data_IF_316191811759
#
_entry.id   IF_316191811759
#
_cell.length_a   1.000
_cell.length_b   1.000
_cell.length_c   1.000
_cell.angle_alpha   90.00
_cell.angle_beta   90.00
_cell.angle_gamma   90.00
#
_symmetry.space_group_name_H-M   'P 1'
#
loop_
_entity.id
_entity.type
_entity.pdbx_description
1 polymer ?
#
# COMPACT_ATOMS: atom_id res chain seq x y z
N UNK A 1 -6.77 -13.87 -39.34
CA UNK A 1 -5.68 -13.37 -38.42
C UNK A 1 -4.70 -15.02 -38.34
N UNK A 2 -3.21 -15.50 -38.91
CA UNK A 2 -2.52 -16.59 -38.70
C UNK A 2 -2.41 -16.53 -37.41
N UNK A 3 -2.03 -18.13 -36.89
CA UNK A 3 -1.68 -18.23 -35.72
C UNK A 3 -0.43 -17.36 -35.08
N UNK A 4 0.43 -17.35 -36.13
CA UNK A 4 1.62 -16.31 -35.84
C UNK A 4 1.57 -14.84 -35.46
N UNK A 5 0.11 -14.69 -36.21
CA UNK A 5 0.33 -12.94 -36.06
C UNK A 5 -0.68 -13.22 -34.51
N UNK A 6 -1.45 -13.93 -34.61
CA UNK A 6 -2.24 -13.93 -32.90
C UNK A 6 -1.07 -13.92 -31.73
N UNK A 7 0.32 -15.06 -32.33
CA UNK A 7 0.71 -14.75 -30.83
C UNK A 7 1.97 -13.74 -30.49
N UNK A 8 2.15 -13.15 -31.61
CA UNK A 8 3.01 -11.72 -31.73
C UNK A 8 2.14 -10.88 -31.10
N UNK A 9 0.70 -10.37 -31.11
CA UNK A 9 0.02 -9.82 -30.51
C UNK A 9 -0.22 -9.85 -29.09
N UNK A 10 0.08 -11.42 -28.64
CA UNK A 10 -0.27 -11.74 -27.07
C UNK A 10 1.81 -11.18 -27.23
N UNK A 11 2.71 -11.52 -26.94
CA UNK A 11 3.51 -11.32 -27.01
C UNK A 11 3.94 -9.85 -26.48
N UNK A 12 3.73 -8.99 -27.94
CA UNK A 12 3.40 -7.51 -27.80
C UNK A 12 2.13 -7.05 -27.12
N UNK A 13 1.38 -7.64 -26.44
CA UNK A 13 0.41 -6.79 -25.14
C UNK A 13 0.94 -7.48 -24.05
N UNK A 14 2.43 -8.38 -23.62
CA UNK A 14 2.81 -9.10 -22.57
C UNK A 14 3.69 -8.16 -22.39
N UNK A 15 4.77 -7.53 -23.54
CA UNK A 15 5.61 -6.52 -23.48
C UNK A 15 5.30 -5.05 -23.06
N UNK A 16 3.78 -4.73 -23.46
CA UNK A 16 3.06 -3.30 -23.22
C UNK A 16 3.11 -3.61 -21.59
N UNK A 17 2.48 -4.76 -20.89
CA UNK A 17 2.45 -4.65 -20.15
C UNK A 17 3.00 -4.53 -18.48
N UNK A 18 4.73 -5.20 -19.67
CA UNK A 18 5.75 -5.41 -18.24
C UNK A 18 6.32 -4.14 -18.47
N UNK A 19 6.26 -3.41 -19.56
CA UNK A 19 7.12 -1.97 -19.51
C UNK A 19 6.47 -0.58 -19.42
N UNK A 20 5.33 -0.28 -18.63
CA UNK A 20 4.34 0.35 -18.25
C UNK A 20 3.93 1.41 -19.53
N UNK A 21 3.42 1.09 -20.50
CA UNK A 21 3.33 1.60 -21.42
C UNK A 21 1.69 2.25 -21.71
N UNK A 22 1.53 2.77 -20.25
CA UNK A 22 0.92 3.89 -20.46
C UNK A 22 0.81 5.22 -20.63
N UNK A 23 0.16 6.05 -20.84
CA UNK A 23 0.81 7.15 -21.38
C UNK A 23 0.98 8.11 -20.31
N UNK A 24 2.29 8.43 -20.03
CA UNK A 24 3.31 8.82 -19.52
C UNK A 24 3.30 10.64 -19.64
N UNK A 25 2.27 11.02 -18.50
CA UNK A 25 2.43 12.62 -18.39
C UNK A 25 3.75 13.12 -18.23
N UNK A 26 4.33 14.25 -18.69
CA UNK A 26 5.56 14.66 -18.03
C UNK A 26 5.59 14.59 -16.38
N UNK A 27 6.14 13.94 -15.57
CA UNK A 27 6.16 14.24 -14.08
C UNK A 27 7.19 15.38 -14.16
N UNK A 28 6.88 16.21 -13.09
CA UNK A 28 7.45 17.09 -12.32
C UNK A 28 9.36 16.99 -12.56
N UNK A 29 10.08 15.88 -11.77
CA UNK A 29 11.12 15.97 -11.99
C UNK A 29 11.66 15.82 -13.22
N UNK A 30 11.01 14.82 -13.76
CA UNK A 30 11.49 14.47 -15.58
C UNK A 30 11.36 15.85 -16.44
N UNK A 31 10.23 16.91 -16.26
CA UNK A 31 10.37 18.26 -16.81
C UNK A 31 11.21 19.07 -16.52
N UNK A 32 12.44 19.23 -14.93
CA UNK A 32 13.33 19.85 -15.03
C UNK A 32 14.37 19.95 -16.05
N UNK A 33 14.42 18.12 -16.09
CA UNK A 33 15.77 17.65 -17.55
C UNK A 33 15.49 18.00 -18.29
N UNK A 34 14.19 18.58 -19.10
CA UNK A 34 13.63 18.92 -19.94
C UNK A 34 13.27 20.56 -20.46
N UNK A 35 13.71 21.15 -19.41
CA UNK A 35 13.38 22.77 -18.98
C UNK A 35 11.90 23.27 -18.69
N UNK A 36 11.34 22.27 -18.29
CA UNK A 36 9.53 22.39 -18.49
C UNK A 36 9.30 22.22 -16.79
N UNK A 37 9.29 23.75 -16.56
CA UNK A 37 8.60 23.58 -15.13
C UNK A 37 6.89 22.94 -14.95
N UNK A 38 6.76 21.81 -14.62
CA UNK A 38 5.47 21.14 -14.44
C UNK A 38 4.71 20.98 -13.16
N UNK A 39 4.26 22.51 -12.72
CA UNK A 39 3.79 22.83 -11.01
C UNK A 39 2.26 21.95 -10.87
N UNK A 40 2.04 21.36 -11.91
CA UNK A 40 0.45 20.92 -11.25
C UNK A 40 0.80 19.76 -10.08
N UNK A 41 2.16 18.55 -10.52
CA UNK A 41 2.21 17.64 -9.83
C UNK A 41 3.01 17.80 -8.66
N UNK A 42 3.03 19.26 -8.13
CA UNK A 42 3.49 19.75 -6.83
C UNK A 42 2.86 21.06 -5.91
N UNK A 43 2.23 21.92 -6.77
CA UNK A 43 1.35 23.27 -6.41
C UNK A 43 0.27 23.00 -6.87
N UNK A 44 -0.97 23.35 -5.83
CA UNK A 44 -0.68 23.32 -4.62
C UNK A 44 -0.37 22.30 -4.07
N UNK A 45 0.19 22.14 -2.89
CA UNK A 45 0.91 20.72 -2.18
C UNK A 45 0.13 19.99 -1.45
N UNK A 46 -0.15 18.67 -2.03
CA UNK A 46 -0.88 17.70 -2.20
C UNK A 46 -1.66 17.08 -0.59
N UNK A 47 -2.77 17.58 -0.14
CA UNK A 47 -3.11 17.39 1.06
C UNK A 47 -4.27 16.18 0.85
N UNK A 48 -4.87 15.58 2.11
CA UNK A 48 -5.96 14.39 2.85
C UNK A 48 -7.01 15.32 2.53
N UNK A 49 -7.81 14.67 1.86
CA UNK A 49 -9.13 15.50 2.01
C UNK A 49 -9.89 15.62 3.12
N UNK A 50 -10.79 16.74 3.05
CA UNK A 50 -11.83 16.45 4.73
C UNK A 50 -12.30 14.82 4.83
N UNK A 51 -13.01 14.73 3.78
CA UNK A 51 -13.66 13.08 3.88
C UNK A 51 -12.49 11.78 4.14
N UNK A 52 -11.17 11.98 3.50
CA UNK A 52 -10.46 11.09 4.00
C UNK A 52 -9.59 11.20 5.44
N UNK A 53 -10.21 12.72 5.72
CA UNK A 53 -9.43 13.01 7.51
C UNK A 53 -10.28 12.18 8.08
N UNK A 54 -11.52 12.03 8.13
CA UNK A 54 -12.74 11.47 9.09
C UNK A 54 -11.95 10.21 8.89
N UNK A 55 -11.98 9.73 8.02
CA UNK A 55 -10.99 8.20 8.16
C UNK A 55 -10.34 7.62 8.76
N UNK A 56 -8.81 8.59 8.44
CA UNK A 56 -7.82 8.32 8.93
C UNK A 56 -7.59 8.73 10.52
N UNK A 57 -9.01 9.76 11.00
CA UNK A 57 -8.92 10.16 12.25
C UNK A 57 -9.03 9.02 13.20
N UNK A 58 -10.60 8.05 12.41
CA UNK A 58 -11.08 7.29 12.95
C UNK A 58 -9.95 5.99 13.10
N UNK A 59 -9.13 5.88 12.02
CA UNK A 59 -8.35 4.45 12.19
C UNK A 59 -7.40 4.87 13.16
N UNK A 60 -7.11 6.33 13.26
CA UNK A 60 -5.79 6.71 14.24
C UNK A 60 -6.57 6.57 15.69
N UNK A 61 -7.67 7.05 15.84
CA UNK A 61 -8.37 6.22 17.16
C UNK A 61 -8.15 4.78 17.45
N UNK A 62 -8.57 3.66 16.56
CA UNK A 62 -8.45 2.70 16.70
C UNK A 62 -7.20 2.01 17.08
N UNK A 63 -5.91 2.41 16.48
CA UNK A 63 -4.99 1.64 16.23
C UNK A 63 -4.23 2.14 17.56
N UNK A 64 -3.87 3.59 17.69
CA UNK A 64 -3.53 3.98 19.09
C UNK A 64 -3.37 3.33 20.51
N UNK A 65 -4.88 2.89 21.10
CA UNK A 65 -4.75 2.53 21.95
C UNK A 65 -4.57 0.56 22.34
N UNK A 66 -4.37 0.36 20.37
CA UNK A 66 -3.92 -1.28 20.57
C UNK A 66 -2.63 -1.01 20.79
N UNK A 67 -1.81 -0.35 20.20
CA UNK A 67 0.04 0.04 19.91
C UNK A 67 0.26 0.34 21.49
N UNK A 68 -0.61 1.00 22.07
CA UNK A 68 -0.21 1.59 23.45
C UNK A 68 -0.21 0.39 24.57
N UNK A 69 -1.12 -0.33 24.19
CA UNK A 69 -1.62 -1.49 25.18
C UNK A 69 -0.85 -2.92 24.64
N UNK A 70 -0.30 -3.07 23.50
CA UNK A 70 -0.06 -4.59 23.24
C UNK A 70 1.91 -4.10 22.65
N UNK A 71 2.18 -3.01 21.69
CA UNK A 71 3.23 -2.87 21.45
C UNK A 71 4.65 -2.48 22.55
N UNK A 72 5.38 -3.47 23.11
CA UNK A 72 6.33 -3.02 23.40
C UNK A 72 8.28 -3.27 22.62
N UNK A 73 8.56 -1.82 22.16
CA UNK A 73 9.46 -2.12 21.47
C UNK A 73 10.68 -2.73 22.39
N UNK A 74 11.04 -1.99 23.51
CA UNK A 74 12.46 -2.62 23.60
C UNK A 74 12.34 -4.37 23.98
N UNK A 75 11.39 -4.63 23.97
CA UNK A 75 11.19 -6.24 23.87
C UNK A 75 11.67 -7.06 22.57
N UNK A 76 10.38 -6.15 21.38
CA UNK A 76 10.51 -6.47 19.96
C UNK A 76 12.55 -6.46 19.56
N UNK A 77 12.83 -5.47 19.89
CA UNK A 77 14.36 -5.00 19.77
C UNK A 77 15.09 -6.32 20.19
N UNK A 78 14.87 -6.28 21.76
CA UNK A 78 15.97 -7.56 22.79
C UNK A 78 15.85 -8.84 22.28
N UNK A 79 14.63 -9.05 21.72
CA UNK A 79 13.82 -10.56 21.01
C UNK A 79 14.08 -10.76 19.90
N UNK A 80 14.62 -9.67 19.02
CA UNK A 80 14.53 -9.65 17.49
C UNK A 80 12.93 -10.11 16.75
N UNK A 81 11.97 -10.16 17.16
CA UNK A 81 10.67 -10.67 17.45
C UNK A 81 9.94 -10.00 17.46
N UNK A 82 8.73 -10.24 16.33
CA UNK A 82 7.45 -8.80 16.62
C UNK A 82 6.70 -10.43 17.22
N UNK A 83 5.96 -9.91 18.50
CA UNK A 83 5.08 -10.97 19.45
C UNK A 83 3.87 -10.98 18.51
N UNK A 84 3.29 -12.16 17.99
CA UNK A 84 2.28 -12.82 17.49
C UNK A 84 1.71 -11.74 18.09
N UNK A 85 1.03 -11.89 19.29
CA UNK A 85 -0.14 -10.69 20.06
C UNK A 85 -0.19 -8.90 19.05
N UNK A 86 0.88 -8.88 18.84
CA UNK A 86 0.76 -7.02 18.33
C UNK A 86 -0.15 -7.32 16.68
N UNK A 87 1.09 -8.91 15.62
CA UNK A 87 0.48 -8.43 14.63
C UNK A 87 -0.69 -8.80 14.41
N UNK A 88 -1.83 -9.90 15.72
CA UNK A 88 -2.97 -9.69 15.60
C UNK A 88 -3.72 -8.61 15.91
N UNK A 89 -2.87 -7.42 17.01
CA UNK A 89 -3.69 -6.39 17.23
C UNK A 89 -3.58 -5.82 15.68
N UNK A 90 -2.70 -5.90 14.74
CA UNK A 90 -2.59 -4.83 13.85
C UNK A 90 -3.46 -5.59 12.65
N UNK A 91 -4.08 -7.00 12.51
CA UNK A 91 -4.73 -7.77 11.92
C UNK A 91 -6.36 -6.89 12.46
N UNK A 92 -6.93 -6.89 13.82
CA UNK A 92 -8.03 -6.46 14.28
C UNK A 92 -8.28 -5.18 14.20
N UNK A 93 -7.20 -4.03 13.79
CA UNK A 93 -7.03 -2.70 13.69
C UNK A 93 -7.79 -2.72 12.04
N UNK A 94 -7.67 -3.42 11.29
CA UNK A 94 -7.34 -3.34 9.63
C UNK A 94 -6.52 -2.83 9.18
N UNK A 95 -5.29 -2.63 9.75
CA UNK A 95 -3.80 -1.79 9.14
C UNK A 95 -3.08 -2.63 7.85
N UNK A 96 -2.83 -3.57 8.17
CA UNK A 96 -2.49 -4.56 6.77
C UNK A 96 -3.26 -4.81 5.95
N UNK A 97 -4.61 -4.89 5.82
CA UNK A 97 -5.55 -4.57 4.89
C UNK A 97 -5.75 -3.03 3.86
N UNK A 98 -5.12 -1.82 4.55
CA UNK A 98 -5.51 -0.76 4.49
C UNK A 98 -6.15 -0.10 3.55
N UNK A 99 -5.21 -0.29 2.09
CA UNK A 99 -5.32 0.41 0.96
C UNK A 99 -5.68 -0.31 0.08
N UNK A 100 -6.08 -1.97 0.48
CA UNK A 100 -6.66 -2.63 -0.66
C UNK A 100 -8.03 -2.52 -0.77
N UNK A 101 -8.45 -2.69 -2.23
CA UNK A 101 -9.87 -2.26 -2.38
C UNK A 101 -10.79 -2.78 -1.85
N UNK A 102 -12.30 -1.97 -1.15
CA UNK A 102 -12.91 -2.58 -0.83
C UNK A 102 -13.82 -4.31 -1.11
N UNK A 103 -13.57 -4.30 -2.14
CA UNK A 103 -13.76 -5.73 -2.81
C UNK A 103 -13.06 -7.22 -2.61
N UNK A 104 -11.61 -6.36 -1.93
CA UNK A 104 -10.93 -7.81 -1.67
C UNK A 104 -11.07 -7.62 0.09
N UNK A 105 -11.59 -7.19 0.52
CA UNK A 105 -11.93 -6.78 2.14
C UNK A 105 -11.56 -5.68 2.87
N UNK A 106 -10.25 -4.76 1.84
CA UNK A 106 -9.47 -3.70 2.73
C UNK A 106 -10.21 -2.61 2.95
N UNK A 107 -9.77 -1.06 3.42
CA UNK A 107 -10.85 -0.40 3.97
C UNK A 107 -10.45 0.49 2.99
N UNK A 108 -9.42 0.31 1.63
CA UNK A 108 -9.59 1.53 0.78
C UNK A 108 -9.18 2.88 0.48
N UNK A 109 -8.30 3.13 1.35
CA UNK A 109 -7.18 4.08 2.31
C UNK A 109 -6.77 4.77 0.87
N UNK A 110 -6.24 5.98 0.85
CA UNK A 110 -5.12 6.52 -0.13
C UNK A 110 -3.77 5.94 0.45
N UNK A 111 -2.84 6.08 -0.59
CA UNK A 111 -1.66 5.89 0.07
C UNK A 111 -1.07 7.04 1.28
N UNK A 112 -1.58 8.63 0.64
CA UNK A 112 -1.06 9.87 1.91
C UNK A 112 -1.66 9.20 3.28
N UNK A 113 -3.01 8.75 3.15
CA UNK A 113 -3.77 8.19 4.70
C UNK A 113 -3.05 6.93 5.08
N UNK A 114 -2.45 6.04 4.62
CA UNK A 114 -1.84 4.86 5.03
C UNK A 114 -0.42 5.71 5.56
N UNK A 115 0.63 6.48 5.01
CA UNK A 115 1.53 7.16 4.99
C UNK A 115 1.28 7.73 6.66
N UNK A 116 0.20 8.38 6.98
CA UNK A 116 -0.39 9.06 8.41
C UNK A 116 -0.45 7.96 9.18
N UNK A 117 -0.96 6.68 8.72
CA UNK A 117 -1.23 5.78 10.34
C UNK A 117 0.79 4.91 10.50
N UNK A 118 1.34 5.17 8.82
CA UNK A 118 2.16 4.23 9.36
C UNK A 118 3.49 5.61 10.33
N UNK A 119 3.33 6.32 10.00
CA UNK A 119 4.33 7.40 11.13
C UNK A 119 3.65 7.60 12.06
N UNK A 120 2.33 7.39 12.79
CA UNK A 120 2.09 6.89 14.35
C UNK A 120 2.45 5.48 14.50
N UNK A 121 2.38 4.87 13.84
CA UNK A 121 3.21 3.26 14.26
C UNK A 121 4.47 3.70 14.05
N UNK A 122 5.51 3.94 13.07
CA UNK A 122 6.76 4.55 12.98
C UNK A 122 7.50 5.61 14.60
N UNK A 123 6.56 6.16 14.88
CA UNK A 123 7.10 6.70 16.46
C UNK A 123 6.49 6.00 17.36
N UNK A 124 6.71 4.77 17.52
CA UNK A 124 6.52 3.93 18.72
C UNK A 124 7.68 2.72 18.29
N UNK A 125 7.67 2.60 16.75
CA UNK A 125 8.50 1.32 16.46
C UNK A 125 8.72 1.43 15.05
N UNK A 126 9.40 1.63 14.86
CA UNK A 126 9.76 1.64 13.28
C UNK A 126 9.79 0.23 12.94
N UNK A 127 10.12 -0.98 13.40
CA UNK A 127 10.39 -2.26 12.98
C UNK A 127 9.27 -3.40 13.08
N UNK A 128 8.00 -2.57 13.90
CA UNK A 128 6.72 -2.67 13.12
C UNK A 128 5.58 -2.02 11.97
N UNK A 129 6.56 -0.42 11.79
CA UNK A 129 6.33 -0.03 10.84
C UNK A 129 6.60 -1.09 9.05
N UNK A 130 7.64 -0.85 9.36
CA UNK A 130 8.13 -1.91 8.34
C UNK A 130 7.90 -3.20 7.98
N UNK A 131 7.20 -3.97 8.92
CA UNK A 131 6.97 -5.19 8.71
C UNK A 131 5.51 -4.54 8.04
N UNK A 132 4.97 -3.86 8.98
CA UNK A 132 3.16 -3.29 8.35
C UNK A 132 3.13 -2.89 7.08
N UNK A 133 4.39 -2.02 6.52
CA UNK A 133 4.41 -1.40 5.22
C UNK A 133 4.75 -2.63 4.18
N UNK A 134 5.29 -3.62 4.76
CA UNK A 134 6.45 -4.71 3.59
C UNK A 134 5.25 -5.37 3.34
N UNK A 135 4.04 -6.26 4.57
CA UNK A 135 3.07 -6.93 4.44
C UNK A 135 2.42 -6.07 3.01
N UNK A 136 2.21 -4.92 3.27
CA UNK A 136 1.55 -4.02 2.33
C UNK A 136 2.03 -3.44 1.08
N UNK A 137 2.77 -2.70 1.00
CA UNK A 137 3.59 -2.24 -0.27
C UNK A 137 4.00 -2.96 -0.81
N UNK A 138 4.73 -4.23 -0.61
CA UNK A 138 5.27 -5.33 -1.72
C UNK A 138 4.76 -6.05 -1.54
N UNK A 139 4.23 -7.09 -0.48
CA UNK A 139 3.64 -8.29 -0.64
C UNK A 139 2.02 -8.28 -1.01
N UNK A 140 0.69 -7.90 -0.10
CA UNK A 140 0.01 -7.25 -0.84
C UNK A 140 -0.22 -6.56 -2.14
N UNK A 141 0.56 -5.34 -2.48
CA UNK A 141 0.61 -4.80 -3.45
C UNK A 141 0.90 -5.40 -5.02
N UNK A 142 1.55 -6.23 -5.11
CA UNK A 142 2.40 -7.70 -5.93
C UNK A 142 1.08 -8.09 -6.55
N UNK A 143 0.03 -8.95 -5.56
CA UNK A 143 -1.25 -9.97 -6.29
C UNK A 143 -1.94 -8.79 -6.69
N UNK A 144 -1.92 -7.63 -6.28
CA UNK A 144 -3.26 -6.37 -6.37
C UNK A 144 -2.37 -5.99 -7.81
N UNK A 145 -1.60 -5.56 -8.45
CA UNK A 145 -1.18 -5.08 -9.91
C UNK A 145 -1.01 -6.56 -10.68
N UNK A 146 -0.78 -7.72 -10.40
CA UNK A 146 -0.16 -8.60 -11.47
C UNK A 146 -0.85 -10.14 -11.14
N UNK A 147 -1.47 -10.11 -9.72
CA UNK A 147 -2.10 -11.44 -9.66
C UNK A 147 -3.30 -11.51 -10.44
N UNK A 148 -3.46 -12.68 -11.27
CA UNK A 148 -4.70 -13.55 -11.91
C UNK A 148 -5.78 -13.39 -11.13
N UNK A 149 -7.36 -13.99 -11.64
CA UNK A 149 -8.68 -13.50 -10.95
C UNK A 149 -9.02 -14.56 -9.83
N UNK A 150 -7.80 -15.85 -10.15
CA UNK A 150 -7.59 -16.82 -9.13
C UNK A 150 -6.48 -16.84 -8.00
N UNK A 151 -5.81 -16.27 -8.19
CA UNK A 151 -4.91 -16.17 -7.39
C UNK A 151 -4.98 -15.02 -6.38
N UNK A 152 -5.78 -13.47 -7.09
CA UNK A 152 -6.34 -12.60 -6.48
C UNK A 152 -7.26 -13.09 -5.35
N UNK A 153 -8.10 -13.70 -5.52
CA UNK A 153 -9.96 -14.57 -4.73
C UNK A 153 -9.02 -15.78 -4.15
N UNK A 154 -8.15 -16.21 -4.18
CA UNK A 154 -7.51 -16.98 -3.24
C UNK A 154 -6.72 -16.42 -1.99
N UNK A 155 -5.82 -15.54 -2.54
CA UNK A 155 -4.67 -14.93 -1.35
C UNK A 155 -5.07 -13.68 -1.23
N UNK A 156 -5.67 -12.82 -1.30
CA UNK A 156 -5.91 -11.10 -0.64
C UNK A 156 -7.04 -11.49 0.56
N UNK A 157 -8.08 -12.27 -0.06
CA UNK A 157 -8.99 -12.17 1.93
C UNK A 157 -8.11 -12.26 2.67
N UNK A 158 -7.26 -13.59 3.00
CA UNK A 158 -6.62 -13.97 4.08
C UNK A 158 -5.61 -13.09 4.52
N UNK A 159 -4.76 -12.55 3.23
CA UNK A 159 -3.72 -11.33 3.44
C UNK A 159 -3.71 -9.59 3.85
N UNK A 160 -5.26 -9.50 3.60
CA UNK A 160 -6.05 -8.51 3.87
C UNK A 160 -6.55 -8.13 5.18
N UNK A 161 -7.51 -9.29 5.55
CA UNK A 161 -7.44 -9.61 6.95
C UNK A 161 -6.61 -9.67 8.12
N UNK A 162 -5.31 -10.13 7.63
CA UNK A 162 -4.25 -10.58 8.54
C UNK A 162 -4.30 -11.37 9.16
#
# INVERSE_FOLDING_TARGET
MNEVEIQRHKEMQQAEELLFSGHQELGFAKGLFLGKFVADWTIPYPRVTAAQQRDLDAALAEIRPMLDRELDSDRIDRDADIPRNVIEGLARTGVLGMTAPKEHGGAGFSQMQYCKVLEEIGRRDASVSVFTNAHHSIGVRALLLFGTKEQKAKWLPPLVSG
#
